data_IF_816632887138
#
_entry.id   IF_816632887138
#
_cell.length_a   1.000
_cell.length_b   1.000
_cell.length_c   1.000
_cell.angle_alpha   90.00
_cell.angle_beta   90.00
_cell.angle_gamma   90.00
#
_symmetry.space_group_name_H-M   'P 1'
#
loop_
_entity.id
_entity.type
_entity.pdbx_description
1 polymer ?
#
# COMPACT_ATOMS: atom_id res chain seq x y z
N UNK A 1 -19.12 -17.28 -19.93
CA UNK A 1 -18.56 -17.66 -18.84
C UNK A 1 -17.78 -16.72 -18.00
N UNK A 2 -18.50 -15.78 -17.32
CA UNK A 2 -17.68 -14.94 -16.46
C UNK A 2 -16.62 -15.99 -15.47
N UNK A 3 -15.49 -15.12 -15.04
CA UNK A 3 -14.35 -15.87 -14.29
C UNK A 3 -14.87 -15.78 -12.77
N UNK A 4 -16.32 -15.68 -12.71
CA UNK A 4 -16.60 -15.88 -11.55
C UNK A 4 -16.71 -16.97 -10.64
N UNK A 5 -16.74 -17.99 -12.02
CA UNK A 5 -17.30 -19.55 -11.63
C UNK A 5 -15.53 -20.65 -11.25
N UNK A 6 -14.72 -20.07 -11.59
CA UNK A 6 -13.33 -20.97 -11.59
C UNK A 6 -12.83 -20.69 -10.23
N UNK A 7 -12.48 -21.45 -9.03
CA UNK A 7 -11.97 -21.17 -7.99
C UNK A 7 -10.89 -20.29 -7.59
N UNK A 8 -10.47 -19.30 -8.49
CA UNK A 8 -9.24 -18.32 -8.43
C UNK A 8 -9.48 -17.45 -7.39
N UNK A 9 -8.45 -17.27 -6.34
CA UNK A 9 -8.04 -16.55 -5.31
C UNK A 9 -6.90 -15.51 -5.14
N UNK A 10 -6.92 -14.48 -5.81
CA UNK A 10 -5.85 -13.55 -5.86
C UNK A 10 -5.57 -12.93 -4.24
N UNK A 11 -4.40 -13.43 -3.20
CA UNK A 11 -4.08 -12.37 -2.42
C UNK A 11 -3.12 -11.78 -2.28
N UNK A 12 -2.66 -11.22 -1.36
CA UNK A 12 -1.71 -10.47 -1.55
C UNK A 12 -0.32 -11.00 -2.28
N UNK A 13 0.23 -11.86 -1.99
CA UNK A 13 1.24 -12.17 -2.48
C UNK A 13 1.30 -14.12 -3.74
N UNK A 14 0.22 -14.57 -2.73
CA UNK A 14 0.08 -15.94 -3.78
C UNK A 14 -1.48 -15.99 -4.62
N UNK A 15 -1.37 -16.95 -5.24
CA UNK A 15 -2.53 -17.06 -6.51
C UNK A 15 -3.35 -18.26 -5.80
N UNK A 16 -4.13 -18.32 -5.48
CA UNK A 16 -5.10 -19.66 -4.19
C UNK A 16 -5.75 -20.26 -5.81
N UNK A 17 -5.75 -21.65 -5.94
CA UNK A 17 -7.08 -22.62 -6.28
C UNK A 17 -7.60 -23.20 -5.69
N UNK A 18 -8.70 -23.50 -5.84
CA UNK A 18 -9.70 -24.47 -5.40
C UNK A 18 -9.21 -26.02 -5.48
N UNK A 19 -9.55 -26.98 -4.60
CA UNK A 19 -9.13 -28.12 -4.12
C UNK A 19 -9.28 -29.14 -5.89
N UNK A 20 -10.71 -29.26 -6.66
CA UNK A 20 -11.00 -29.07 -8.00
C UNK A 20 -10.36 -28.89 -9.10
N UNK A 21 -9.33 -27.74 -8.86
CA UNK A 21 -8.96 -27.14 -10.02
C UNK A 21 -7.25 -27.27 -10.18
N UNK A 22 -7.01 -27.51 -9.47
CA UNK A 22 -5.40 -28.06 -9.62
C UNK A 22 -4.58 -29.43 -10.30
N UNK A 23 -5.92 -30.36 -10.82
CA UNK A 23 -5.64 -31.48 -11.88
C UNK A 23 -5.42 -30.56 -13.35
N UNK A 24 -6.32 -29.69 -13.58
CA UNK A 24 -6.63 -28.58 -14.33
C UNK A 24 -5.68 -27.72 -15.06
N UNK A 25 -4.58 -27.73 -14.28
CA UNK A 25 -3.37 -26.92 -14.59
C UNK A 25 -2.72 -27.10 -15.46
N UNK A 26 -2.57 -28.32 -16.13
CA UNK A 26 -1.93 -28.42 -17.52
C UNK A 26 -2.58 -27.91 -18.81
N UNK A 27 -3.80 -28.18 -18.40
CA UNK A 27 -4.67 -27.21 -19.36
C UNK A 27 -5.00 -26.28 -19.58
N UNK A 28 -4.97 -25.29 -18.40
CA UNK A 28 -4.96 -23.70 -18.34
C UNK A 28 -3.82 -23.16 -19.37
N UNK A 29 -2.65 -23.81 -18.63
CA UNK A 29 -1.11 -23.71 -18.92
C UNK A 29 -1.46 -23.59 -20.99
N UNK A 30 -1.90 -25.06 -21.24
CA UNK A 30 -1.87 -25.06 -22.81
C UNK A 30 -3.37 -23.91 -23.71
N UNK A 31 -4.21 -23.91 -22.68
CA UNK A 31 -4.84 -22.46 -23.22
C UNK A 31 -4.14 -21.76 -23.17
N UNK A 32 -3.77 -20.66 -22.21
CA UNK A 32 -2.53 -19.63 -22.18
C UNK A 32 -1.95 -19.56 -23.42
N UNK A 33 -1.25 -20.55 -23.72
CA UNK A 33 -0.52 -20.58 -24.91
C UNK A 33 -1.24 -20.59 -26.48
N UNK A 34 -1.94 -20.74 -26.34
CA UNK A 34 -3.16 -21.05 -27.53
C UNK A 34 -4.08 -19.62 -28.19
N UNK A 35 -4.08 -18.70 -27.02
CA UNK A 35 -5.14 -17.66 -27.23
C UNK A 35 -4.55 -16.69 -28.48
N UNK A 36 -5.46 -17.23 -29.33
CA UNK A 36 -5.44 -16.12 -30.20
C UNK A 36 -5.83 -15.17 -30.39
N UNK A 37 -4.88 -13.92 -30.87
CA UNK A 37 -5.15 -12.66 -30.72
C UNK A 37 -6.05 -11.61 -29.44
N UNK A 38 -4.31 -10.56 -29.23
CA UNK A 38 -4.71 -10.41 -27.44
C UNK A 38 -6.12 -9.55 -27.97
N UNK A 39 -7.20 -9.64 -26.37
CA UNK A 39 -8.52 -9.08 -26.23
C UNK A 39 -8.55 -7.73 -26.41
N UNK A 40 -8.38 -6.55 -26.96
CA UNK A 40 -8.71 -5.15 -27.10
C UNK A 40 -8.99 -4.67 -26.03
N UNK A 41 -9.75 -5.18 -24.78
CA UNK A 41 -10.22 -5.05 -23.69
C UNK A 41 -9.60 -5.33 -22.83
N UNK A 42 -8.74 -6.03 -22.99
CA UNK A 42 -7.70 -6.63 -21.79
C UNK A 42 -6.18 -5.36 -21.94
N UNK A 43 -6.05 -5.21 -22.88
CA UNK A 43 -5.29 -4.30 -23.26
C UNK A 43 -5.10 -2.97 -22.93
N UNK A 44 -6.28 -2.64 -23.41
CA UNK A 44 -6.97 -0.93 -22.28
C UNK A 44 -7.03 -1.26 -20.81
N UNK A 45 -7.57 -2.51 -20.05
CA UNK A 45 -7.31 -2.34 -19.05
C UNK A 45 -5.80 -2.93 -18.47
N UNK A 46 -5.04 -3.35 -19.15
CA UNK A 46 -3.45 -3.38 -18.11
C UNK A 46 -2.86 -2.05 -18.71
N UNK A 47 -3.00 -0.97 -19.37
CA UNK A 47 -3.03 0.37 -19.62
C UNK A 47 -3.31 1.14 -18.16
N UNK A 48 -4.56 1.19 -18.21
CA UNK A 48 -4.85 2.14 -17.31
C UNK A 48 -4.96 1.62 -15.88
N UNK A 49 -4.23 0.51 -15.72
CA UNK A 49 -3.98 -0.15 -14.50
C UNK A 49 -2.57 0.18 -13.88
N UNK A 50 -1.52 0.22 -15.00
CA UNK A 50 -0.24 0.57 -14.93
C UNK A 50 -0.15 1.95 -14.73
N UNK A 51 -0.84 3.24 -15.48
CA UNK A 51 -1.11 4.47 -14.80
C UNK A 51 -1.99 4.70 -13.29
N UNK A 52 -2.47 4.07 -13.37
CA UNK A 52 -3.49 3.87 -11.99
C UNK A 52 -2.36 3.63 -10.65
N UNK A 53 -1.29 2.59 -11.08
CA UNK A 53 -0.45 2.05 -10.39
C UNK A 53 0.64 3.20 -10.30
N UNK A 54 0.90 4.03 -11.08
CA UNK A 54 1.82 4.91 -11.00
C UNK A 54 1.77 6.30 -10.28
N UNK A 55 0.10 6.53 -10.19
CA UNK A 55 -0.70 8.10 -9.97
C UNK A 55 -0.53 7.14 -8.19
N UNK A 56 -1.15 6.13 -7.60
CA UNK A 56 -1.04 5.61 -6.57
C UNK A 56 0.35 5.82 -5.77
N UNK A 57 1.41 5.06 -5.86
CA UNK A 57 2.34 5.28 -5.88
C UNK A 57 3.17 6.77 -6.10
N UNK A 58 3.08 7.40 -6.75
CA UNK A 58 3.72 8.97 -6.19
C UNK A 58 2.66 10.04 -5.03
N UNK A 59 1.96 9.40 -5.04
CA UNK A 59 0.58 9.86 -3.97
C UNK A 59 0.93 9.26 -2.75
N UNK A 60 1.61 8.19 -2.66
CA UNK A 60 2.10 7.59 -1.81
C UNK A 60 3.03 8.40 -0.71
N UNK A 61 3.86 8.27 -1.65
CA UNK A 61 5.25 8.53 -1.45
C UNK A 61 5.25 10.62 -1.00
N UNK A 62 4.53 11.52 -1.93
CA UNK A 62 4.11 12.87 -0.82
C UNK A 62 3.03 12.09 0.46
N UNK A 63 2.47 11.30 0.54
CA UNK A 63 2.09 11.15 1.65
C UNK A 63 2.74 11.16 2.53
N UNK A 64 3.93 10.16 2.84
CA UNK A 64 5.21 9.84 3.30
C UNK A 64 5.79 10.95 3.70
N UNK A 65 6.21 11.56 2.81
CA UNK A 65 7.32 13.08 3.03
C UNK A 65 6.29 13.75 4.02
N UNK A 66 4.73 13.99 3.55
CA UNK A 66 4.37 14.97 4.53
C UNK A 66 4.01 14.12 5.66
N UNK A 67 4.06 13.03 6.06
CA UNK A 67 3.96 12.60 7.43
C UNK A 67 5.21 12.71 8.29
N UNK A 68 6.80 12.33 7.83
CA UNK A 68 7.76 12.84 7.88
C UNK A 68 7.62 13.94 8.66
N UNK A 69 7.42 15.47 7.97
CA UNK A 69 7.37 16.11 8.49
C UNK A 69 6.44 16.95 9.15
N UNK A 70 5.30 16.15 9.47
CA UNK A 70 4.12 15.78 10.27
C UNK A 70 4.99 16.14 11.97
N UNK A 71 5.36 14.80 11.83
CA UNK A 71 5.92 13.84 13.08
C UNK A 71 7.28 14.81 13.69
N UNK A 72 8.03 15.30 12.90
CA UNK A 72 8.78 16.42 13.13
C UNK A 72 9.00 17.79 14.08
N UNK A 73 7.43 17.87 13.40
CA UNK A 73 6.82 19.01 14.04
C UNK A 73 5.70 19.07 15.95
N UNK A 74 5.39 17.87 15.32
CA UNK A 74 5.02 17.62 16.72
C UNK A 74 6.06 17.06 17.89
N UNK A 75 6.65 16.34 16.99
CA UNK A 75 7.91 15.82 17.93
C UNK A 75 8.81 17.64 18.42
N UNK A 76 9.05 18.47 17.99
CA UNK A 76 9.60 19.65 18.94
C UNK A 76 8.67 20.35 19.27
N UNK A 77 6.75 20.46 19.21
CA UNK A 77 6.04 20.86 20.02
C UNK A 77 6.34 20.38 21.62
N UNK A 78 6.44 18.61 21.51
CA UNK A 78 6.68 18.17 23.07
C UNK A 78 8.04 18.36 23.65
N UNK A 79 8.90 18.61 22.78
CA UNK A 79 10.15 19.12 23.66
C UNK A 79 10.48 20.48 23.82
N UNK A 80 9.61 21.68 23.23
CA UNK A 80 9.76 22.70 23.34
C UNK A 80 8.90 22.55 25.25
N UNK A 81 7.55 22.02 25.26
CA UNK A 81 7.01 22.13 26.49
C UNK A 81 7.79 21.09 27.37
N UNK A 82 8.39 20.06 26.91
CA UNK A 82 9.26 19.03 28.32
C UNK A 82 10.40 20.05 29.18
N UNK A 83 11.13 20.91 27.67
CA UNK A 83 12.17 21.51 27.88
C UNK A 83 11.97 22.81 29.52
N UNK A 84 10.53 23.35 28.71
CA UNK A 84 10.50 24.55 29.56
C UNK A 84 9.75 24.50 30.84
N UNK A 85 9.18 22.89 31.03
CA UNK A 85 8.77 22.63 32.66
C UNK A 85 9.83 22.26 33.29
N UNK A 86 10.92 21.76 32.62
CA UNK A 86 12.19 21.06 33.40
C UNK A 86 12.73 22.65 34.03
N UNK A 87 12.64 23.66 32.96
CA UNK A 87 13.78 24.57 34.06
C UNK A 87 12.81 25.51 34.72
N UNK A 88 10.85 25.49 34.63
CA UNK A 88 10.11 25.94 35.49
C UNK A 88 10.65 25.06 37.03
N UNK A 89 10.10 23.95 37.07
CA UNK A 89 10.47 23.00 37.97
C UNK A 89 11.89 23.34 38.60
N UNK A 90 12.58 23.98 38.15
CA UNK A 90 14.17 23.97 38.59
C UNK A 90 14.61 25.14 39.19
N UNK A 91 14.20 26.65 38.48
CA UNK A 91 14.32 27.59 39.23
C UNK A 91 13.31 28.67 39.77
N UNK A 92 11.80 27.84 39.86
CA UNK A 92 10.73 28.96 40.63
C UNK A 92 11.07 28.31 41.76
N UNK A 93 11.42 27.36 42.27
CA UNK A 93 11.89 27.32 43.84
C UNK A 93 13.15 28.05 44.51
N UNK A 94 13.89 28.45 44.04
CA UNK A 94 14.76 29.53 44.22
C UNK A 94 14.68 31.24 44.09
N UNK A 95 13.18 31.00 43.12
CA UNK A 95 12.52 32.47 43.05
C UNK A 95 12.09 32.74 44.61
N UNK A 96 11.48 32.36 44.94
CA UNK A 96 10.74 32.40 46.42
C UNK A 96 11.46 32.45 47.45
N UNK A 97 12.60 31.96 47.37
CA UNK A 97 13.54 32.60 48.62
C UNK A 97 14.17 33.92 49.07
#
# INVERSE_FOLDING_TARGET
>A
MTFSDINLKFTLTNVCFGQETFADNEIMIYDLTNLGEPRPKVERYVLWTRWKRAQWCVLSVIKLKNKIVFRRKCLIDIQRHVRMHLVYKRYTPRQEL
#
